data_IF_839346078696
#
_entry.id   IF_839346078696
#
_cell.length_a   1.000
_cell.length_b   1.000
_cell.length_c   1.000
_cell.angle_alpha   90.00
_cell.angle_beta   90.00
_cell.angle_gamma   90.00
#
_symmetry.space_group_name_H-M   'P 1'
#
loop_
_entity.id
_entity.type
_entity.pdbx_description
1 polymer ?
#
# COMPACT_ATOMS: atom_id res chain seq x y z
N UNK A 1 -10.65 -17.07 -26.96
CA UNK A 1 -11.50 -16.37 -26.44
C UNK A 1 -11.63 -14.60 -26.19
N UNK A 2 -12.35 -13.98 -27.03
CA UNK A 2 -12.04 -12.16 -26.85
C UNK A 2 -12.24 -11.25 -26.18
N UNK A 3 -11.57 -10.70 -25.24
CA UNK A 3 -12.34 -9.92 -24.32
C UNK A 3 -12.02 -8.35 -25.04
N UNK A 4 -13.12 -7.85 -25.28
CA UNK A 4 -13.07 -6.24 -25.95
C UNK A 4 -13.02 -5.41 -25.41
N UNK A 5 -12.16 -4.48 -25.52
CA UNK A 5 -11.85 -3.16 -25.44
C UNK A 5 -12.44 -2.50 -25.84
N UNK A 6 -13.19 -1.58 -25.87
CA UNK A 6 -14.76 -0.65 -26.23
C UNK A 6 -13.91 0.68 -26.15
N UNK A 7 -13.32 1.24 -26.86
CA UNK A 7 -13.01 2.90 -26.97
C UNK A 7 -14.18 3.15 -27.40
N UNK A 8 -14.33 4.14 -26.93
CA UNK A 8 -15.87 5.16 -27.41
C UNK A 8 -15.63 6.62 -27.27
N UNK A 9 -15.78 6.89 -28.85
CA UNK A 9 -15.38 8.51 -29.41
C UNK A 9 -16.39 9.53 -28.79
N UNK A 10 -16.24 10.62 -28.89
CA UNK A 10 -17.07 11.56 -28.67
C UNK A 10 -16.83 12.00 -29.89
N UNK A 11 -18.58 12.59 -30.03
CA UNK A 11 -19.29 13.48 -30.94
C UNK A 11 -20.08 14.31 -30.45
N UNK A 12 -20.46 15.73 -30.25
CA UNK A 12 -21.17 16.59 -29.63
C UNK A 12 -22.29 16.65 -30.67
N UNK A 13 -24.00 16.96 -29.85
CA UNK A 13 -24.87 17.16 -30.11
C UNK A 13 -25.63 18.27 -29.01
N UNK A 14 -25.60 19.99 -29.03
CA UNK A 14 -26.22 20.65 -28.45
C UNK A 14 -27.80 21.09 -28.32
N UNK A 15 -28.63 21.04 -27.66
CA UNK A 15 -29.86 21.40 -27.82
C UNK A 15 -30.55 21.47 -25.92
N UNK A 16 -31.42 22.30 -26.32
CA UNK A 16 -31.45 23.31 -24.50
C UNK A 16 -32.75 22.29 -24.23
N UNK A 17 -33.13 22.57 -23.12
CA UNK A 17 -34.30 22.35 -21.62
C UNK A 17 -35.95 22.22 -22.05
N UNK A 18 -36.36 21.39 -21.35
CA UNK A 18 -37.50 21.58 -20.59
C UNK A 18 -37.91 21.38 -19.03
N UNK A 19 -38.17 21.84 -17.60
CA UNK A 19 -37.82 21.25 -16.58
C UNK A 19 -39.18 20.63 -16.01
N UNK A 20 -38.44 19.41 -15.20
CA UNK A 20 -39.80 18.46 -14.40
C UNK A 20 -38.79 18.12 -13.15
N UNK A 21 -38.30 18.86 -12.28
CA UNK A 21 -37.88 17.94 -11.23
C UNK A 21 -38.20 16.76 -10.12
N UNK A 22 -38.43 15.72 -11.19
CA UNK A 22 -38.93 14.27 -10.53
C UNK A 22 -36.94 13.94 -9.11
N UNK A 23 -37.14 14.41 -8.31
CA UNK A 23 -36.19 13.64 -7.46
C UNK A 23 -36.22 12.15 -7.59
N UNK A 24 -35.55 11.65 -8.76
CA UNK A 24 -35.49 10.62 -8.41
C UNK A 24 -33.81 10.85 -7.46
N UNK A 25 -34.13 9.81 -6.52
CA UNK A 25 -33.56 9.11 -5.45
C UNK A 25 -32.54 7.86 -6.21
N UNK A 26 -31.29 8.18 -6.56
CA UNK A 26 -30.43 7.07 -7.23
C UNK A 26 -30.00 6.37 -6.61
N UNK A 27 -31.24 5.21 -6.08
CA UNK A 27 -30.98 4.13 -5.65
C UNK A 27 -29.93 3.64 -6.05
N UNK A 28 -28.83 3.24 -5.47
CA UNK A 28 -27.64 2.46 -5.58
C UNK A 28 -27.49 1.13 -6.00
N UNK A 29 -26.97 0.71 -7.49
CA UNK A 29 -27.26 -0.47 -8.17
C UNK A 29 -27.12 -1.19 -6.96
N UNK A 30 -27.76 -2.58 -6.93
CA UNK A 30 -28.14 -3.75 -6.05
C UNK A 30 -26.28 -4.36 -6.13
N UNK A 31 -26.20 -4.04 -4.60
CA UNK A 31 -24.63 -4.76 -4.71
C UNK A 31 -24.82 -6.17 -4.87
N UNK A 32 -24.47 -6.86 -6.05
CA UNK A 32 -23.96 -8.09 -6.30
C UNK A 32 -23.10 -9.06 -5.15
N UNK A 33 -22.37 -8.37 -4.67
CA UNK A 33 -21.45 -9.51 -3.50
C UNK A 33 -22.42 -8.74 -1.92
N UNK A 34 -23.37 -8.58 -1.68
CA UNK A 34 -23.88 -8.24 -0.38
C UNK A 34 -24.42 -9.39 0.59
N UNK A 35 -24.52 -10.68 -0.29
CA UNK A 35 -24.19 -12.01 0.53
C UNK A 35 -22.98 -12.31 1.50
N UNK A 36 -21.91 -12.22 0.35
CA UNK A 36 -20.75 -12.30 0.35
C UNK A 36 -20.04 -11.78 1.75
N UNK A 37 -20.25 -10.36 1.56
CA UNK A 37 -20.02 -9.36 2.86
C UNK A 37 -20.56 -9.67 3.93
N UNK A 38 -21.57 -10.37 4.28
CA UNK A 38 -22.31 -10.61 5.19
C UNK A 38 -21.46 -11.71 5.82
N UNK A 39 -21.24 -12.93 4.84
CA UNK A 39 -20.35 -14.15 5.38
C UNK A 39 -18.73 -13.86 5.77
N UNK A 40 -18.59 -12.80 5.19
CA UNK A 40 -16.71 -12.75 5.31
C UNK A 40 -16.90 -11.35 6.96
N UNK A 41 -17.88 -10.75 6.93
CA UNK A 41 -17.93 -9.71 8.00
C UNK A 41 -18.21 -10.82 9.49
N UNK A 42 -19.12 -11.67 9.23
CA UNK A 42 -19.31 -12.87 10.76
C UNK A 42 -18.25 -13.23 10.68
N UNK A 43 -17.47 -14.07 9.97
CA UNK A 43 -15.61 -15.13 10.12
C UNK A 43 -14.89 -13.62 10.31
N UNK A 44 -14.88 -12.67 10.02
CA UNK A 44 -14.03 -11.59 10.71
C UNK A 44 -14.70 -10.46 12.06
N UNK A 45 -15.55 -11.19 12.67
CA UNK A 45 -16.08 -10.84 13.91
C UNK A 45 -15.02 -11.03 15.17
N UNK A 46 -14.64 -10.00 15.81
CA UNK A 46 -13.59 -9.69 17.00
C UNK A 46 -14.42 -10.39 18.17
N UNK A 47 -14.73 -11.59 18.54
CA UNK A 47 -15.72 -11.79 19.59
C UNK A 47 -14.67 -11.78 20.66
N UNK A 48 -13.75 -11.60 21.19
CA UNK A 48 -12.70 -11.60 21.96
C UNK A 48 -13.22 -10.42 22.98
N UNK A 49 -13.24 -11.05 24.49
CA UNK A 49 -13.91 -10.33 25.54
C UNK A 49 -13.13 -8.78 25.11
N UNK A 50 -12.05 -8.97 25.36
CA UNK A 50 -10.77 -7.83 25.39
C UNK A 50 -9.91 -7.48 24.34
N UNK A 51 -11.19 -7.62 22.78
CA UNK A 51 -10.38 -7.88 21.32
C UNK A 51 -11.29 -6.05 20.90
N UNK A 52 -11.19 -5.65 20.40
CA UNK A 52 -10.89 -4.32 19.68
C UNK A 52 -11.73 -4.70 17.70
N UNK A 53 -12.64 -4.01 17.13
CA UNK A 53 -13.09 -3.98 16.07
C UNK A 53 -13.65 -2.73 15.19
N UNK A 54 -13.10 -1.49 15.19
CA UNK A 54 -13.77 -0.34 15.05
C UNK A 54 -13.41 0.40 13.64
N UNK A 55 -14.19 1.32 12.74
CA UNK A 55 -13.52 1.66 11.58
C UNK A 55 -14.67 3.28 12.27
N UNK A 56 -13.60 4.26 11.92
CA UNK A 56 -13.99 5.83 11.78
C UNK A 56 -13.05 6.38 11.77
N UNK A 57 -13.73 8.30 11.24
CA UNK A 57 -13.22 8.81 10.54
C UNK A 57 -12.57 10.04 11.64
N UNK A 58 -10.86 10.41 10.99
CA UNK A 58 -10.25 10.90 12.27
C UNK A 58 -9.88 12.65 11.46
N UNK A 59 -9.77 13.33 11.90
CA UNK A 59 -9.69 15.22 11.29
C UNK A 59 -7.94 15.09 11.18
N UNK A 60 -7.26 14.75 10.36
CA UNK A 60 -5.60 14.71 10.17
C UNK A 60 -5.12 15.59 8.84
N UNK A 61 -4.67 16.23 8.93
CA UNK A 61 -3.84 17.05 7.97
C UNK A 61 -5.05 17.56 6.49
N UNK A 62 -6.13 18.28 7.85
CA UNK A 62 -7.19 19.12 6.89
C UNK A 62 -8.08 18.11 6.07
N UNK A 63 -8.28 16.96 6.42
CA UNK A 63 -9.03 15.77 6.00
C UNK A 63 -9.62 14.79 6.68
N UNK A 64 -10.73 14.50 6.53
CA UNK A 64 -11.11 13.25 7.80
C UNK A 64 -11.00 11.72 7.15
N UNK A 65 -9.25 11.49 6.94
CA UNK A 65 -9.09 10.11 6.91
C UNK A 65 -9.61 8.60 7.77
N UNK A 66 -10.13 7.62 7.08
CA UNK A 66 -10.57 6.49 7.48
C UNK A 66 -9.65 5.75 8.20
N UNK A 67 -10.20 5.22 9.15
CA UNK A 67 -8.98 4.26 10.30
C UNK A 67 -9.49 3.32 10.73
N UNK A 68 -9.58 1.72 10.13
CA UNK A 68 -9.73 0.43 10.74
C UNK A 68 -8.59 -0.39 11.70
N UNK A 69 -9.15 -0.31 13.10
CA UNK A 69 -8.43 -1.14 13.64
C UNK A 69 -9.20 -2.45 14.11
N UNK A 70 -8.54 -3.33 14.11
CA UNK A 70 -8.94 -5.02 14.28
C UNK A 70 -7.32 -5.84 15.59
N UNK A 71 -8.23 -5.98 16.50
CA UNK A 71 -7.51 -7.50 17.43
C UNK A 71 -8.18 -7.82 18.49
N UNK A 72 -7.66 -8.78 18.73
CA UNK A 72 -8.34 -10.01 19.53
C UNK A 72 -7.65 -9.42 21.01
N UNK A 73 -7.06 -8.21 21.47
CA UNK A 73 -6.75 -8.40 22.64
C UNK A 73 -6.06 -6.98 22.34
N UNK A 74 -6.77 -5.48 22.71
CA UNK A 74 -6.56 -4.32 23.11
C UNK A 74 -5.14 -4.27 23.35
N UNK A 75 -4.49 -4.77 24.41
CA UNK A 75 -2.90 -4.96 25.35
C UNK A 75 -1.92 -5.06 24.30
N UNK A 76 -2.60 -5.82 22.88
CA UNK A 76 -1.55 -6.00 21.90
C UNK A 76 -0.31 -5.22 21.10
N UNK A 77 0.64 -5.31 21.09
CA UNK A 77 0.99 -4.18 20.43
C UNK A 77 0.80 -3.23 18.60
N UNK A 78 0.72 -2.33 18.81
CA UNK A 78 0.12 -1.76 17.82
C UNK A 78 1.04 -1.86 16.76
N UNK A 79 0.43 -2.37 15.29
CA UNK A 79 1.08 -2.48 14.21
C UNK A 79 0.30 -0.98 13.33
N UNK A 80 0.61 0.12 13.34
CA UNK A 80 0.21 1.10 12.07
C UNK A 80 0.82 1.07 10.64
N UNK A 81 -0.12 -0.15 10.01
CA UNK A 81 -0.11 0.19 8.05
C UNK A 81 -0.23 0.71 7.54
N UNK A 82 0.73 1.37 6.89
CA UNK A 82 0.78 2.97 5.89
C UNK A 82 0.86 2.00 4.36
N UNK A 83 -0.36 1.92 3.61
CA UNK A 83 -0.22 0.63 2.76
C UNK A 83 0.24 2.02 1.22
N UNK A 84 -0.04 0.99 0.13
CA UNK A 84 1.02 1.78 -1.49
C UNK A 84 0.13 2.44 -1.70
N UNK A 85 0.77 2.37 -3.26
CA UNK A 85 -0.25 2.90 -4.30
C UNK A 85 0.14 3.76 -5.31
N UNK A 86 0.82 5.21 -5.00
CA UNK A 86 -0.09 6.12 -3.61
C UNK A 86 -1.60 5.73 -4.10
N UNK A 87 -1.97 5.69 -2.75
CA UNK A 87 -3.59 5.54 -2.87
C UNK A 87 -4.19 4.37 -3.40
N UNK A 88 -3.83 3.10 -2.55
CA UNK A 88 -4.38 1.78 -2.88
C UNK A 88 -4.56 1.05 -1.69
N UNK A 89 -5.43 1.34 -1.01
CA UNK A 89 -5.47 1.00 0.76
C UNK A 89 -5.96 -0.22 0.91
N UNK A 90 -5.07 -0.73 1.90
CA UNK A 90 -5.17 -1.87 2.49
C UNK A 90 -6.00 -2.90 2.87
N UNK A 91 -7.00 -1.80 3.87
CA UNK A 91 -8.36 -2.29 4.06
C UNK A 91 -9.38 -3.08 3.81
N UNK A 92 -9.38 -2.90 2.32
CA UNK A 92 -10.41 -3.44 2.00
C UNK A 92 -10.04 -5.07 1.16
N UNK A 93 -8.99 -5.52 1.83
CA UNK A 93 -7.92 -6.35 0.98
C UNK A 93 -7.80 -7.46 2.14
N UNK A 94 -7.67 -6.81 3.49
CA UNK A 94 -7.09 -7.73 4.57
C UNK A 94 -7.53 -8.84 4.97
N UNK A 95 -9.14 -9.18 4.59
CA UNK A 95 -9.80 -10.16 4.72
C UNK A 95 -8.73 -11.79 4.07
N UNK A 96 -8.11 -11.39 3.42
CA UNK A 96 -7.15 -12.34 2.91
C UNK A 96 -6.23 -13.03 3.48
N UNK A 97 -5.84 -12.32 4.21
CA UNK A 97 -4.23 -12.22 5.13
C UNK A 97 -4.55 -11.92 6.62
N UNK A 98 -5.16 -10.50 7.15
CA UNK A 98 -4.68 -10.34 8.32
C UNK A 98 -5.07 -11.03 9.58
N UNK A 99 -6.18 -12.12 9.64
CA UNK A 99 -7.10 -12.33 10.66
C UNK A 99 -5.88 -13.37 11.52
N UNK A 100 -4.94 -13.62 10.75
CA UNK A 100 -4.18 -14.69 12.33
C UNK A 100 -2.92 -13.67 12.67
N UNK A 101 -2.83 -12.32 12.63
CA UNK A 101 -1.83 -11.15 13.33
C UNK A 101 -2.67 -10.75 14.21
N UNK A 102 -3.69 -10.97 14.36
CA UNK A 102 -4.89 -9.72 15.29
C UNK A 102 -4.90 -11.07 16.67
N UNK A 103 -4.28 -12.12 17.04
CA UNK A 103 -3.84 -12.71 17.70
C UNK A 103 -3.23 -12.06 18.41
N UNK A 104 -2.51 -11.50 17.77
CA UNK A 104 -0.76 -10.85 18.87
C UNK A 104 -0.65 -9.72 18.28
N UNK A 105 -1.28 -9.46 17.99
CA UNK A 105 -1.05 -7.36 17.09
C UNK A 105 -2.68 -6.93 17.11
N UNK A 106 -2.92 -5.43 17.79
CA UNK A 106 -3.80 -4.61 17.59
C UNK A 106 -3.36 -3.88 15.81
N UNK A 107 -3.83 -4.22 14.45
CA UNK A 107 -3.98 -3.92 13.77
C UNK A 107 -4.96 -2.63 13.17
N UNK A 108 -3.86 -1.62 12.78
CA UNK A 108 -4.52 -0.43 12.64
C UNK A 108 -3.99 -0.04 11.14
N UNK A 109 -5.33 0.18 10.46
CA UNK A 109 -4.96 0.40 8.98
C UNK A 109 -5.60 1.83 8.84
N UNK A 110 -5.76 2.58 7.71
CA UNK A 110 -6.30 4.15 7.13
C UNK A 110 -6.02 4.02 5.89
N UNK A 111 -6.70 4.64 4.84
CA UNK A 111 -6.97 5.11 3.92
C UNK A 111 -6.39 6.70 3.80
N UNK A 112 -5.06 6.72 3.40
CA UNK A 112 -4.26 7.77 3.18
C UNK A 112 -5.50 8.73 2.68
N UNK A 113 -4.74 10.21 3.09
CA UNK A 113 -5.42 11.19 1.82
C UNK A 113 -5.78 11.36 0.76
N UNK A 114 -6.72 11.14 -0.23
CA UNK A 114 -6.91 11.12 -1.56
C UNK A 114 -7.26 9.56 -1.96
N UNK A 115 -7.43 8.82 -0.90
CA UNK A 115 -7.32 7.10 -1.31
C UNK A 115 -8.73 6.63 -0.52
N UNK A 116 -9.70 5.84 -1.02
CA UNK A 116 -10.59 4.76 -1.21
C UNK A 116 -11.60 5.78 -0.14
N UNK A 117 -11.82 5.12 1.05
CA UNK A 117 -13.08 5.36 1.70
C UNK A 117 -12.71 7.06 1.89
N UNK A 118 -11.74 7.74 2.36
CA UNK A 118 -10.83 8.83 2.78
C UNK A 118 -10.79 9.84 1.57
N UNK A 119 -11.03 9.19 0.11
CA UNK A 119 -11.45 10.09 -1.24
C UNK A 119 -12.81 10.48 -0.79
N UNK A 120 -13.46 9.49 -1.14
CA UNK A 120 -15.33 9.08 -1.25
C UNK A 120 -16.09 10.10 -0.16
N UNK A 121 -15.39 10.15 1.04
CA UNK A 121 -15.64 11.13 2.26
C UNK A 121 -15.63 12.43 2.14
N UNK A 122 -14.34 13.25 1.38
CA UNK A 122 -13.88 14.47 1.33
C UNK A 122 -14.32 15.02 0.18
N UNK A 123 -14.27 16.76 0.38
CA UNK A 123 -14.38 17.67 -0.75
C UNK A 123 -13.20 17.44 -1.32
N UNK A 124 -13.33 17.33 -3.01
CA UNK A 124 -11.58 16.80 -3.52
C UNK A 124 -11.10 18.38 -4.39
N UNK A 125 -12.43 19.11 -4.47
CA UNK A 125 -12.10 20.64 -4.89
C UNK A 125 -10.51 21.24 -4.73
N UNK A 126 -10.33 21.42 -3.75
CA UNK A 126 -9.01 22.31 -3.07
C UNK A 126 -7.76 21.02 -2.58
N UNK A 127 -8.20 19.81 -2.95
CA UNK A 127 -7.33 18.46 -2.27
C UNK A 127 -6.05 18.84 -2.54
N UNK A 128 -6.34 18.72 -4.15
CA UNK A 128 -4.55 18.51 -5.33
C UNK A 128 -3.44 19.46 -4.48
N UNK A 129 -3.98 20.50 -3.79
CA UNK A 129 -2.72 21.31 -3.77
C UNK A 129 -2.26 20.89 -2.46
N UNK A 130 -2.75 19.56 -1.65
CA UNK A 130 -1.96 19.30 -0.21
C UNK A 130 -1.01 17.69 -0.85
N UNK A 131 -1.22 17.17 -2.15
CA UNK A 131 -1.23 16.18 -2.44
C UNK A 131 0.46 16.07 -2.78
N UNK A 132 1.41 16.06 -1.81
CA UNK A 132 2.56 16.17 -1.79
C UNK A 132 3.47 15.16 -0.76
N UNK A 133 4.55 14.50 -0.83
CA UNK A 133 5.12 13.21 0.45
C UNK A 133 5.51 13.68 1.46
N UNK A 134 5.58 15.10 1.75
CA UNK A 134 5.61 15.54 2.80
C UNK A 134 4.03 15.94 3.53
N UNK A 135 3.02 16.06 2.98
CA UNK A 135 1.91 16.06 3.60
C UNK A 135 1.58 14.26 4.08
N UNK A 136 1.96 13.83 2.91
CA UNK A 136 1.61 11.91 3.48
C UNK A 136 2.00 11.85 5.07
N UNK A 137 3.34 12.18 4.85
CA UNK A 137 4.30 11.56 6.26
C UNK A 137 3.91 12.56 7.31
N UNK A 138 3.39 14.06 7.45
CA UNK A 138 3.19 14.81 8.43
C UNK A 138 1.50 14.04 8.75
N UNK A 139 0.82 13.11 7.74
CA UNK A 139 -0.42 13.24 8.15
C UNK A 139 -0.21 11.62 8.95
N UNK A 140 1.02 10.43 8.69
CA UNK A 140 1.31 9.61 9.16
C UNK A 140 1.86 9.75 10.62
N UNK A 141 2.33 10.68 10.66
CA UNK A 141 3.00 11.05 12.16
C UNK A 141 1.80 11.93 12.96
N UNK A 142 0.77 12.18 12.69
CA UNK A 142 -0.13 12.75 13.45
C UNK A 142 -1.33 11.63 13.93
N UNK A 143 -1.68 11.08 12.47
CA UNK A 143 -2.14 10.03 13.02
C UNK A 143 -1.39 8.74 13.79
N UNK A 144 -0.33 8.31 13.88
CA UNK A 144 0.59 7.68 15.11
C UNK A 144 0.25 8.08 16.22
N UNK A 145 0.15 9.56 16.76
CA UNK A 145 0.12 10.35 17.69
C UNK A 145 -1.25 9.45 18.50
N UNK A 146 -2.56 10.31 17.05
CA UNK A 146 -3.87 10.27 18.01
C UNK A 146 -4.17 8.56 18.09
N UNK A 147 -3.60 7.53 17.26
CA UNK A 147 -3.57 6.29 17.69
C UNK A 147 -3.07 6.11 19.18
N UNK A 148 -1.61 5.81 19.40
CA UNK A 148 -0.93 5.88 20.66
C UNK A 148 -2.20 6.34 22.03
N UNK A 149 -2.10 7.46 22.17
CA UNK A 149 -2.94 8.43 22.49
C UNK A 149 -4.71 7.72 22.75
N UNK A 150 -5.13 7.56 21.84
CA UNK A 150 -6.60 6.52 21.64
C UNK A 150 -6.31 5.31 22.59
N UNK A 151 -5.21 4.62 22.06
CA UNK A 151 -5.20 3.24 22.76
C UNK A 151 -3.50 2.41 23.88
N UNK A 152 -3.42 3.92 24.89
CA UNK A 152 -2.60 3.69 25.25
C UNK A 152 -1.57 3.02 25.27
N UNK A 153 -0.85 3.64 23.96
CA UNK A 153 0.35 2.48 24.21
C UNK A 153 1.66 3.95 23.64
N UNK A 154 2.55 3.60 24.56
CA UNK A 154 3.87 4.36 24.69
C UNK A 154 4.19 4.41 23.18
N UNK A 155 4.18 3.74 22.16
CA UNK A 155 4.77 3.90 21.28
C UNK A 155 4.36 2.87 19.73
N UNK A 156 4.41 2.62 18.62
CA UNK A 156 3.89 1.93 17.53
C UNK A 156 4.99 0.76 16.84
N UNK A 157 4.47 0.15 16.04
CA UNK A 157 5.05 -0.31 15.00
C UNK A 157 5.09 -0.20 13.98
N UNK A 158 5.90 0.32 13.14
CA UNK A 158 5.53 1.55 12.07
C UNK A 158 5.80 0.53 11.00
N UNK A 159 4.74 -0.12 9.85
CA UNK A 159 4.66 -0.92 8.81
C UNK A 159 4.44 -0.05 7.46
N UNK A 160 5.54 -0.13 6.55
CA UNK A 160 4.81 0.43 4.80
C UNK A 160 4.84 -0.52 4.03
N UNK A 161 4.27 -0.76 2.68
CA UNK A 161 3.97 -0.93 2.07
C UNK A 161 4.27 -0.49 0.69
N UNK A 162 5.57 -0.70 -0.10
CA UNK A 162 5.29 -0.07 -1.81
C UNK A 162 5.32 1.02 -1.15
N UNK A 163 4.75 2.52 -1.84
CA UNK A 163 4.61 3.93 -1.46
C UNK A 163 4.91 4.25 -0.06
N UNK A 164 3.77 3.70 1.00
CA UNK A 164 3.91 4.20 2.24
C UNK A 164 5.28 3.38 2.65
N UNK A 165 6.02 2.88 2.16
CA UNK A 165 7.61 2.95 2.67
C UNK A 165 8.20 4.24 2.84
N UNK A 166 8.26 4.91 1.48
CA UNK A 166 8.57 6.25 1.28
C UNK A 166 7.89 7.21 2.84
N UNK A 167 6.73 7.14 2.43
CA UNK A 167 5.73 7.79 3.86
C UNK A 167 6.46 7.63 5.30
N UNK A 168 6.70 5.99 5.45
CA UNK A 168 7.41 5.30 6.61
C UNK A 168 8.69 5.45 7.21
N UNK A 169 9.68 5.57 6.09
CA UNK A 169 10.88 6.20 6.20
C UNK A 169 11.02 7.18 6.72
N UNK A 170 10.59 8.39 6.71
CA UNK A 170 10.44 9.58 6.48
C UNK A 170 9.89 9.97 8.03
N UNK A 171 8.95 9.19 8.09
CA UNK A 171 7.93 9.46 9.60
C UNK A 171 8.69 8.76 10.71
N UNK A 172 9.30 8.00 10.35
CA UNK A 172 10.19 7.29 11.48
C UNK A 172 11.64 8.06 11.59
N UNK A 173 12.33 8.59 10.87
CA UNK A 173 13.29 9.55 10.87
C UNK A 173 13.52 10.75 11.82
N UNK A 174 11.95 11.22 10.57
CA UNK A 174 11.47 12.33 11.88
C UNK A 174 11.34 12.17 13.01
N UNK A 175 10.23 11.47 13.51
CA UNK A 175 9.64 11.15 14.63
C UNK A 175 9.83 9.51 15.20
N UNK A 176 11.34 8.98 15.47
CA UNK A 176 11.57 7.98 15.74
C UNK A 176 10.63 7.53 17.41
N UNK A 177 10.80 8.81 18.24
CA UNK A 177 9.94 8.55 19.61
C UNK A 177 8.79 8.58 19.43
N UNK A 178 8.00 7.90 18.63
CA UNK A 178 6.62 7.22 18.05
C UNK A 178 6.77 5.57 17.91
N UNK A 179 8.16 5.28 17.73
CA UNK A 179 8.14 4.02 17.02
C UNK A 179 9.16 3.20 17.72
N UNK A 180 8.83 1.82 18.11
CA UNK A 180 9.20 0.53 18.63
C UNK A 180 10.53 0.23 17.27
N UNK A 181 10.02 0.01 16.05
CA UNK A 181 10.49 -0.37 14.55
C UNK A 181 10.09 -0.28 13.78
N UNK A 182 10.45 -0.15 12.17
CA UNK A 182 10.46 -0.09 11.08
C UNK A 182 10.01 -0.85 10.26
N UNK A 183 8.96 -1.26 9.42
CA UNK A 183 9.11 -2.54 8.60
C UNK A 183 8.65 -2.11 7.42
N UNK A 184 9.60 -2.28 6.48
CA UNK A 184 9.57 -1.99 5.70
C UNK A 184 8.94 -3.03 4.07
N UNK A 185 8.11 -3.08 3.16
CA UNK A 185 7.73 -4.44 2.61
C UNK A 185 7.76 -3.56 1.46
N UNK A 186 8.22 -4.35 -0.22
CA UNK A 186 8.45 -3.86 -1.12
C UNK A 186 9.06 -2.41 -0.97
N UNK A 187 10.15 -2.20 -0.16
CA UNK A 187 11.17 -0.69 0.14
C UNK A 187 11.53 0.05 -0.97
N UNK A 188 11.07 1.16 -1.21
CA UNK A 188 11.49 1.99 -1.89
C UNK A 188 13.34 2.72 -1.62
N UNK A 189 14.36 2.44 -1.68
CA UNK A 189 15.16 3.15 -1.47
C UNK A 189 15.64 4.45 -2.78
N UNK A 190 15.25 3.57 -4.10
CA UNK A 190 16.01 5.06 -4.99
C UNK A 190 14.48 4.64 -5.94
N UNK A 191 14.00 5.70 -6.26
CA UNK A 191 12.91 5.30 -7.17
C UNK A 191 13.42 5.08 -8.68
N UNK A 192 14.16 5.64 -8.62
CA UNK A 192 14.68 5.46 -10.53
C UNK A 192 15.60 4.67 -10.64
N UNK A 193 16.53 3.89 -9.04
CA UNK A 193 17.08 2.50 -9.75
C UNK A 193 15.97 1.53 -9.68
N UNK A 194 15.16 1.57 -8.61
CA UNK A 194 13.20 0.28 -9.00
C UNK A 194 13.27 0.38 -10.51
N UNK A 195 12.68 1.72 -10.87
CA UNK A 195 12.15 2.01 -12.44
C UNK A 195 13.08 1.45 -13.00
N UNK A 196 14.30 1.39 -13.42
CA UNK A 196 15.39 1.21 -13.99
C UNK A 196 15.36 -0.79 -13.77
N UNK A 197 15.62 -0.94 -12.88
CA UNK A 197 15.86 -2.23 -12.20
C UNK A 197 14.03 -3.32 -12.55
N UNK A 198 13.16 -2.62 -12.41
CA UNK A 198 12.36 -3.62 -13.45
C UNK A 198 11.94 -3.99 -15.00
N UNK A 199 12.39 -2.64 -15.57
CA UNK A 199 12.26 -2.80 -16.81
C UNK A 199 13.45 -3.30 -17.59
N UNK A 200 14.91 -3.27 -17.07
CA UNK A 200 15.44 -4.39 -17.47
C UNK A 200 14.85 -5.56 -17.02
N UNK A 201 14.42 -5.91 -16.07
CA UNK A 201 14.02 -7.29 -16.00
C UNK A 201 12.79 -7.94 -16.62
N UNK A 202 12.35 -6.84 -16.82
CA UNK A 202 10.67 -7.25 -18.00
C UNK A 202 12.01 -7.45 -19.35
N UNK A 203 12.80 -6.72 -19.64
CA UNK A 203 13.69 -7.02 -20.65
C UNK A 203 14.23 -8.28 -21.39
N UNK A 204 15.33 -8.92 -19.72
CA UNK A 204 15.59 -9.93 -19.68
C UNK A 204 14.47 -11.73 -19.61
N UNK A 205 12.94 -11.32 -19.34
CA UNK A 205 12.44 -12.30 -19.26
C UNK A 205 11.59 -12.44 -20.90
N UNK A 206 11.66 -11.46 -20.94
CA UNK A 206 10.86 -11.17 -22.48
C UNK A 206 11.98 -11.74 -23.82
N UNK A 207 13.01 -11.61 -23.17
CA UNK A 207 14.44 -12.26 -24.28
C UNK A 207 14.05 -13.72 -24.42
N UNK A 208 14.32 -13.97 -22.95
CA UNK A 208 14.66 -15.49 -21.76
C UNK A 208 12.93 -16.40 -23.20
N UNK A 209 11.66 -15.50 -23.12
CA UNK A 209 10.97 -15.98 -23.68
C UNK A 209 10.73 -16.28 -24.79
N UNK A 210 11.06 -15.35 -25.53
CA UNK A 210 10.89 -14.70 -27.02
C UNK A 210 9.86 -14.46 -27.14
N UNK A 211 9.66 -13.15 -26.17
CA UNK A 211 8.33 -12.06 -26.53
C UNK A 211 8.15 -10.98 -27.18
N UNK A 212 7.83 -11.02 -28.35
CA UNK A 212 7.81 -10.24 -29.63
C UNK A 212 7.25 -9.20 -29.09
N UNK A 213 6.13 -9.25 -28.12
CA UNK A 213 4.79 -8.36 -28.35
C UNK A 213 5.95 -7.35 -27.10
N UNK A 214 6.47 -8.41 -26.57
CA UNK A 214 7.41 -7.66 -25.18
C UNK A 214 8.10 -6.94 -25.16
N UNK A 215 8.82 -7.37 -26.09
CA UNK A 215 10.02 -6.38 -26.54
C UNK A 215 10.23 -5.29 -27.92
N UNK A 216 8.93 -5.59 -28.46
CA UNK A 216 8.16 -4.23 -29.01
C UNK A 216 8.60 -2.89 -28.19
N UNK A 217 7.02 -3.79 -27.49
CA UNK A 217 6.50 -1.95 -26.48
C UNK A 217 7.95 -1.91 -25.81
N UNK A 218 8.80 -2.81 -25.12
CA UNK A 218 9.99 -2.01 -24.16
C UNK A 218 11.21 -1.22 -24.78
N UNK A 219 11.14 -1.95 -26.11
CA UNK A 219 12.18 -1.11 -26.89
C UNK A 219 11.73 -0.32 -27.46
N UNK A 220 10.58 0.29 -27.75
CA UNK A 220 9.84 1.35 -28.18
C UNK A 220 10.35 2.50 -27.15
N UNK A 221 11.21 2.42 -25.93
CA UNK A 221 11.04 4.21 -25.46
C UNK A 221 12.38 3.57 -23.95
N UNK A 222 12.97 2.52 -24.85
CA UNK A 222 14.28 2.20 -24.27
C UNK A 222 15.20 3.47 -24.16
N UNK A 223 16.63 3.37 -23.22
CA UNK A 223 16.76 3.25 -22.08
C UNK A 223 15.87 3.89 -21.30
N UNK A 224 15.40 3.07 -20.46
CA UNK A 224 14.21 3.46 -19.22
C UNK A 224 15.12 3.33 -18.10
N UNK A 225 14.59 4.64 -16.60
CA UNK A 225 13.85 5.77 -17.50
C UNK A 225 14.58 6.41 -18.22
N UNK A 226 16.38 6.21 -18.51
CA UNK A 226 16.70 7.59 -19.36
C UNK A 226 16.43 8.93 -18.83
N UNK A 227 17.06 9.57 -20.16
CA UNK A 227 16.81 10.82 -20.06
C UNK A 227 15.60 11.86 -20.31
N UNK A 228 14.81 11.01 -20.59
CA UNK A 228 13.21 11.03 -21.08
C UNK A 228 12.41 11.30 -19.93
N UNK A 229 11.30 12.64 -20.04
CA UNK A 229 10.29 12.56 -18.70
C UNK A 229 10.05 11.24 -18.96
N UNK A 230 9.68 10.66 -17.48
CA UNK A 230 8.97 9.79 -16.72
C UNK A 230 7.80 10.28 -16.79
N UNK A 231 6.82 9.99 -17.68
CA UNK A 231 5.03 10.03 -17.76
C UNK A 231 4.54 8.95 -17.30
N UNK A 232 3.07 9.10 -17.21
CA UNK A 232 2.23 7.90 -16.58
C UNK A 232 2.49 7.03 -17.82
N UNK A 233 1.89 6.96 -18.85
CA UNK A 233 1.95 6.17 -19.87
C UNK A 233 2.98 5.57 -20.57
N UNK A 234 4.24 5.99 -19.86
CA UNK A 234 5.65 5.61 -19.91
C UNK A 234 5.60 4.05 -19.03
N UNK A 235 5.03 4.62 -17.49
CA UNK A 235 5.27 3.97 -16.65
C UNK A 235 4.28 2.77 -16.17
N UNK A 236 3.18 3.31 -17.28
CA UNK A 236 2.27 1.90 -17.87
C UNK A 236 2.99 1.31 -18.71
N UNK A 237 3.63 1.24 -19.27
CA UNK A 237 4.19 0.17 -20.20
C UNK A 237 5.48 -0.45 -19.31
N UNK A 238 6.39 0.21 -18.74
CA UNK A 238 7.23 -0.21 -18.13
C UNK A 238 6.80 -0.91 -17.09
N UNK A 239 5.97 -0.98 -16.41
CA UNK A 239 5.46 -1.88 -15.22
C UNK A 239 4.40 -3.21 -15.72
N UNK A 240 3.68 -3.00 -16.69
CA UNK A 240 2.95 -4.17 -17.78
C UNK A 240 3.77 -5.49 -17.53
N UNK A 241 5.08 -5.56 -18.28
CA UNK A 241 5.30 -6.46 -18.28
C UNK A 241 6.17 -7.24 -17.14
N UNK A 242 7.45 -6.35 -16.57
CA UNK A 242 7.69 -7.44 -15.13
C UNK A 242 6.35 -7.96 -14.24
N UNK A 243 5.56 -6.81 -13.97
CA UNK A 243 4.09 -7.67 -13.81
C UNK A 243 3.60 -8.96 -14.14
N UNK A 244 3.51 -8.78 -15.52
CA UNK A 244 3.33 -10.22 -16.12
C UNK A 244 4.33 -11.16 -16.25
N UNK A 245 5.27 -10.78 -15.74
CA UNK A 245 6.65 -12.20 -15.50
C UNK A 245 6.55 -12.06 -14.09
N UNK A 246 5.14 -11.62 -13.40
CA UNK A 246 5.83 -12.18 -11.61
C UNK A 246 5.93 -11.72 -10.64
N UNK A 247 6.27 -10.07 -11.09
CA UNK A 247 6.70 -8.83 -10.46
C UNK A 247 5.92 -8.38 -9.69
N UNK A 248 4.15 -8.52 -9.65
CA UNK A 248 3.56 -8.20 -8.35
C UNK A 248 3.01 -9.50 -7.59
N UNK A 249 2.92 -10.50 -8.14
CA UNK A 249 2.24 -11.54 -7.56
C UNK A 249 3.28 -12.65 -8.17
N UNK A 250 4.17 -13.64 -7.03
CA UNK A 250 4.75 -14.50 -8.06
C UNK A 250 4.29 -15.48 -8.39
N UNK A 251 4.80 -16.37 -9.23
CA UNK A 251 4.35 -17.45 -10.28
C UNK A 251 2.75 -17.22 -10.54
N UNK A 252 2.32 -15.55 -10.74
CA UNK A 252 1.33 -15.24 -11.73
C UNK A 252 1.34 -13.99 -12.63
N UNK A 253 0.99 -14.22 -14.10
CA UNK A 253 0.67 -13.19 -14.88
C UNK A 253 -0.21 -12.07 -14.48
N UNK A 254 -1.07 -12.42 -14.12
CA UNK A 254 -1.82 -11.40 -13.12
C UNK A 254 -2.23 -11.41 -11.54
N UNK A 255 -2.79 -10.21 -11.20
CA UNK A 255 -3.36 -10.34 -9.87
C UNK A 255 -4.76 -9.70 -9.84
N UNK A 256 -5.35 -10.97 -10.50
CA UNK A 256 -6.98 -10.29 -10.59
C UNK A 256 -7.63 -10.61 -8.96
N UNK A 257 -6.82 -11.51 -8.37
CA UNK A 257 -7.66 -11.96 -7.39
C UNK A 257 -7.21 -10.56 -5.97
N UNK A 258 -6.25 -9.57 -6.48
CA UNK A 258 -6.20 -8.44 -5.80
C UNK A 258 -6.64 -7.31 -6.24
N UNK A 259 -7.10 -7.37 -7.48
CA UNK A 259 -8.48 -6.09 -7.83
C UNK A 259 -9.24 -6.45 -7.57
N UNK A 260 -9.89 -7.72 -7.14
CA UNK A 260 -10.98 -7.84 -6.88
C UNK A 260 -11.26 -7.81 -5.47
N UNK A 261 -10.63 -8.36 -4.44
CA UNK A 261 -10.87 -8.58 -3.39
C UNK A 261 -11.73 -7.42 -2.73
N UNK A 262 -11.33 -6.25 -2.80
CA UNK A 262 -12.27 -4.81 -2.47
C UNK A 262 -13.76 -5.28 -2.73
N UNK A 263 -14.51 -6.12 -3.72
CA UNK A 263 -15.46 -6.26 -4.16
C UNK A 263 -16.03 -6.91 -3.28
N UNK A 264 -15.09 -7.63 -2.63
CA UNK A 264 -16.05 -9.00 -1.65
C UNK A 264 -15.77 -8.11 0.40
N UNK A 265 -15.19 -7.03 0.49
CA UNK A 265 -14.79 -6.64 1.46
C UNK A 265 -15.93 -6.44 2.35
N UNK A 266 -16.46 -6.90 3.52
CA UNK A 266 -17.50 -5.86 4.41
C UNK A 266 -17.04 -4.16 4.30
N UNK A 267 -15.76 -3.95 4.55
CA UNK A 267 -15.32 -2.88 5.49
C UNK A 267 -15.78 -1.52 4.24
N UNK A 268 -16.33 -1.83 2.75
CA UNK A 268 -16.29 -1.19 1.81
C UNK A 268 -17.80 -1.22 1.25
N UNK A 269 -18.76 0.04 1.21
CA UNK A 269 -19.43 0.09 -0.36
C UNK A 269 -18.66 -0.10 -2.19
N UNK A 270 -19.68 -0.28 -2.56
CA UNK A 270 -19.50 -0.44 -4.02
C UNK A 270 -19.09 1.29 -4.37
N UNK A 271 -19.58 2.19 -3.91
CA UNK A 271 -18.84 3.20 -4.05
C UNK A 271 -17.64 3.97 -3.49
N UNK A 272 -17.36 3.09 -2.26
CA UNK A 272 -15.94 3.23 -1.85
C UNK A 272 -14.85 2.43 -2.57
N UNK A 273 -15.45 1.16 -3.58
CA UNK A 273 -14.46 0.73 -3.71
C UNK A 273 -13.92 1.68 -5.34
N UNK A 274 -15.32 1.67 -5.59
CA UNK A 274 -15.34 2.96 -7.25
C UNK A 274 -14.50 3.83 -6.59
N UNK A 275 -13.90 4.36 -5.97
CA UNK A 275 -13.24 5.81 -5.05
C UNK A 275 -11.48 5.15 -5.01
N UNK A 276 -11.38 4.06 -4.82
CA UNK A 276 -9.78 3.94 -5.34
C UNK A 276 -9.51 3.92 -6.56
N UNK A 277 -10.34 3.68 -7.51
CA UNK A 277 -9.24 4.09 -8.68
C UNK A 277 -9.37 5.91 -8.94
N UNK A 278 -10.51 6.03 -8.63
CA UNK A 278 -10.47 7.80 -8.61
C UNK A 278 -9.49 8.24 -7.97
N UNK A 279 -9.45 8.04 -6.49
CA UNK A 279 -8.20 8.11 -5.70
C UNK A 279 -6.47 8.27 -6.53
N UNK A 280 -6.37 7.11 -7.01
CA UNK A 280 -5.10 7.08 -7.64
C UNK A 280 -4.94 7.59 -8.74
N UNK A 281 -6.21 7.44 -9.58
CA UNK A 281 -6.23 8.18 -10.74
C UNK A 281 -5.89 10.20 -10.14
N UNK A 282 -6.29 10.67 -9.11
CA UNK A 282 -6.34 11.75 -8.46
C UNK A 282 -5.32 12.06 -8.03
N UNK A 283 -4.18 11.12 -7.61
CA UNK A 283 -3.11 11.53 -6.93
C UNK A 283 -1.72 11.26 -7.15
N UNK A 284 -1.65 9.69 -8.72
CA UNK A 284 -0.43 9.73 -8.73
C UNK A 284 0.33 11.07 -9.68
N UNK A 285 -0.49 11.37 -10.43
CA UNK A 285 0.22 12.26 -11.44
C UNK A 285 0.34 13.14 -11.06
N UNK A 286 -0.01 13.81 -9.60
CA UNK A 286 0.28 14.97 -8.55
C UNK A 286 1.44 14.86 -7.73
N UNK A 287 1.58 13.52 -7.53
CA UNK A 287 3.29 12.92 -6.71
C UNK A 287 4.20 12.41 -7.55
N UNK A 288 4.01 12.19 -8.80
CA UNK A 288 5.16 11.64 -9.58
C UNK A 288 6.53 12.18 -9.65
N UNK A 289 6.37 14.10 -9.79
CA UNK A 289 8.14 14.73 -9.71
C UNK A 289 8.30 14.61 -8.37
N UNK A 290 7.56 14.45 -7.60
CA UNK A 290 8.27 14.21 -6.08
C UNK A 290 8.25 12.25 -5.61
N UNK A 291 7.94 11.50 -6.10
CA UNK A 291 8.15 10.34 -6.25
C UNK A 291 9.51 9.85 -7.01
N UNK A 292 9.87 10.46 -7.94
CA UNK A 292 10.84 9.97 -8.90
C UNK A 292 12.04 10.77 -8.03
N UNK A 293 12.09 11.83 -7.13
CA UNK A 293 13.39 12.56 -6.00
C UNK A 293 13.66 11.74 -4.86
N UNK A 294 12.49 10.92 -4.93
CA UNK A 294 13.01 9.85 -3.54
C UNK A 294 14.21 9.74 -3.44
N UNK A 295 15.42 9.43 -3.07
CA UNK A 295 16.45 9.18 -2.71
C UNK A 295 16.97 8.62 -1.21
N UNK A 296 16.88 7.44 -0.65
CA UNK A 296 17.30 7.28 0.88
C UNK A 296 18.95 6.48 0.86
N UNK A 297 19.55 7.01 -0.60
CA UNK A 297 20.91 6.33 -0.51
C UNK A 297 21.73 7.27 0.31
N UNK A 298 21.24 8.29 1.04
CA UNK A 298 22.17 8.93 1.67
C UNK A 298 22.08 8.58 3.51
N UNK A 299 20.99 8.27 3.36
CA UNK A 299 20.56 7.91 4.78
C UNK A 299 21.62 6.46 5.66
N UNK A 300 22.62 6.84 6.10
CA UNK A 300 23.52 5.74 6.95
C UNK A 300 23.33 5.33 7.95
N UNK A 301 22.61 5.77 8.41
CA UNK A 301 22.07 5.04 10.23
C UNK A 301 20.23 5.74 9.88
N UNK A 302 20.21 4.91 10.83
CA UNK A 302 18.53 4.92 11.89
C UNK A 302 18.38 4.91 12.71
N UNK A 303 17.56 5.45 13.25
CA UNK A 303 17.17 5.86 14.88
C UNK A 303 16.57 4.41 15.72
N UNK A 304 15.95 3.72 14.80
CA UNK A 304 15.22 2.88 15.26
C UNK A 304 15.50 1.25 14.79
N UNK A 305 15.21 0.13 15.51
CA UNK A 305 15.23 -1.08 14.71
C UNK A 305 14.58 -0.68 13.44
N UNK A 306 15.28 -2.04 12.45
CA UNK A 306 14.93 -2.06 10.89
C UNK A 306 14.81 -3.52 10.20
N UNK A 307 13.49 -3.41 9.78
CA UNK A 307 13.12 -4.90 9.38
C UNK A 307 12.85 -4.87 7.71
N UNK A 308 13.35 -5.28 6.93
CA UNK A 308 13.11 -5.46 5.52
C UNK A 308 12.53 -6.95 5.29
N UNK A 309 10.94 -6.78 4.80
CA UNK A 309 10.78 -8.28 4.39
C UNK A 309 10.94 -8.13 2.32
N UNK A 310 11.42 -8.84 1.99
CA UNK A 310 11.64 -8.93 0.48
C UNK A 310 11.16 -10.20 -0.03
N UNK A 311 10.50 -9.82 -1.29
CA UNK A 311 9.64 -11.04 -2.10
C UNK A 311 11.05 -11.31 -2.85
N UNK A 312 11.59 -12.06 -3.43
CA UNK A 312 12.23 -12.70 -4.04
C UNK A 312 12.10 -12.70 -5.67
N UNK A 313 10.75 -12.69 -5.73
CA UNK A 313 10.32 -12.27 -6.97
C UNK A 313 9.44 -10.67 -7.17
N UNK A 314 10.02 -9.87 -6.87
CA UNK A 314 9.44 -8.73 -6.31
C UNK A 314 10.62 -7.61 -7.20
N UNK A 315 9.71 -7.52 -8.20
CA UNK A 315 10.24 -6.40 -9.80
C UNK A 315 9.22 -5.43 -9.55
N UNK A 316 7.90 -5.18 -8.69
CA UNK A 316 7.28 -3.79 -8.96
C UNK A 316 8.28 -3.01 -7.93
N UNK A 317 9.24 -3.51 -6.76
CA UNK A 317 9.89 -2.42 -5.77
C UNK A 317 11.35 -3.60 -5.87
N UNK A 318 12.05 -3.61 -6.94
CA UNK A 318 13.14 -4.42 -7.09
C UNK A 318 14.28 -4.36 -5.55
N UNK A 319 13.96 -6.07 -5.19
CA UNK A 319 14.71 -5.75 -3.52
C UNK A 319 16.27 -5.63 -3.45
N UNK A 320 17.25 -5.69 -4.65
CA UNK A 320 18.47 -5.58 -4.79
C UNK A 320 18.86 -3.81 -4.18
N UNK A 321 18.07 -3.09 -4.22
CA UNK A 321 18.65 -1.93 -3.80
C UNK A 321 18.61 -2.01 -2.09
N UNK A 322 17.66 -2.17 -1.68
CA UNK A 322 17.30 -2.62 -0.45
C UNK A 322 18.22 -3.53 0.26
N UNK A 323 18.25 -4.86 -0.26
CA UNK A 323 19.54 -5.42 0.37
C UNK A 323 21.01 -4.61 0.28
N UNK A 324 21.24 -3.53 -0.67
CA UNK A 324 22.92 -3.06 -0.69
C UNK A 324 22.45 -2.16 0.22
N UNK A 325 21.53 -1.21 0.27
CA UNK A 325 21.39 0.24 1.38
C UNK A 325 21.43 -0.71 2.76
N UNK A 326 20.49 -2.02 3.36
CA UNK A 326 20.45 -2.10 4.58
C UNK A 326 21.61 -2.53 5.12
N UNK A 327 22.60 -3.33 3.96
CA UNK A 327 23.92 -4.25 4.54
C UNK A 327 25.06 -2.66 4.81
N UNK A 328 24.81 -1.61 4.07
CA UNK A 328 25.68 -0.49 4.65
C UNK A 328 24.80 0.74 5.52
N UNK A 329 23.95 -0.17 6.33
CA UNK A 329 23.16 0.31 6.99
C UNK A 329 23.45 0.59 8.60
N UNK A 330 23.26 1.62 9.40
CA UNK A 330 23.86 1.52 10.87
C UNK A 330 22.52 1.71 11.05
N UNK A 331 22.41 1.29 12.38
CA UNK A 331 20.72 0.61 13.18
C UNK A 331 20.87 0.08 14.51
N UNK A 332 20.39 0.41 15.22
CA UNK A 332 20.34 -0.17 16.56
C UNK A 332 20.17 -1.85 16.48
N UNK A 333 18.86 -1.96 15.79
CA UNK A 333 19.35 -3.59 15.47
C UNK A 333 18.57 -3.80 13.46
N UNK A 334 19.35 -4.61 12.90
CA UNK A 334 18.58 -4.49 11.33
C UNK A 334 18.93 -5.55 10.76
N UNK A 335 17.29 -6.52 10.32
CA UNK A 335 17.31 -7.28 9.60
C UNK A 335 16.60 -7.54 8.12
N UNK A 336 17.33 -8.33 7.28
CA UNK A 336 16.73 -8.55 6.02
C UNK A 336 16.04 -9.92 6.00
N UNK A 337 14.95 -9.80 5.53
CA UNK A 337 13.97 -11.44 5.75
C UNK A 337 13.63 -11.25 4.17
N UNK A 338 14.29 -13.09 3.68
CA UNK A 338 13.80 -13.21 2.26
C UNK A 338 12.45 -13.82 2.63
N UNK A 339 11.53 -13.43 1.28
CA UNK A 339 10.16 -14.16 1.62
C UNK A 339 10.13 -14.98 0.11
N UNK A 340 10.97 -15.94 -0.13
CA UNK A 340 11.46 -17.10 -1.46
C UNK A 340 10.01 -17.55 -2.49
N UNK A 341 8.95 -17.00 -1.92
CA UNK A 341 7.45 -17.49 -2.86
C UNK A 341 6.71 -16.35 -3.21
N UNK A 342 7.26 -15.16 -2.85
CA UNK A 342 6.67 -13.97 -2.80
C UNK A 342 7.61 -13.14 -3.91
N UNK A 343 6.37 -11.84 -4.39
CA UNK A 343 6.78 -11.11 -5.10
C UNK A 343 6.05 -9.65 -3.95
N UNK A 344 5.87 -8.93 -4.64
CA UNK A 344 5.14 -7.31 -4.19
C UNK A 344 3.88 -7.67 -3.38
N UNK A 345 3.37 -8.84 -3.31
CA UNK A 345 1.84 -8.71 -2.23
C UNK A 345 2.29 -10.02 -1.07
N UNK A 346 3.69 -9.68 -1.20
CA UNK A 346 3.99 -10.56 0.10
C UNK A 346 2.95 -10.87 1.07
N UNK A 347 2.48 -9.87 1.87
CA UNK A 347 1.27 -10.14 3.14
C UNK A 347 0.18 -11.01 2.50
N UNK A 348 0.05 -11.28 1.17
CA UNK A 348 -1.15 -12.24 0.40
C UNK A 348 -0.79 -13.63 0.14
N UNK A 349 0.82 -13.72 -0.47
CA UNK A 349 1.68 -14.67 -0.93
C UNK A 349 2.02 -15.84 0.22
N UNK A 350 2.32 -15.47 1.42
CA UNK A 350 3.45 -15.99 2.19
C UNK A 350 2.59 -15.64 3.85
N UNK A 351 1.06 -15.62 4.16
CA UNK A 351 0.79 -14.98 5.30
C UNK A 351 1.27 -15.65 6.70
N UNK A 352 1.33 -16.99 6.49
CA UNK A 352 1.68 -17.76 7.75
C UNK A 352 3.14 -17.51 8.20
N UNK A 353 4.11 -17.02 6.75
CA UNK A 353 5.58 -17.05 7.29
C UNK A 353 5.70 -15.50 7.37
N UNK A 354 4.56 -14.48 7.08
CA UNK A 354 4.66 -13.10 7.06
C UNK A 354 4.33 -12.70 9.29
N UNK A 355 3.04 -13.61 9.77
CA UNK A 355 2.94 -14.04 11.14
C UNK A 355 3.98 -14.29 11.79
N UNK A 356 4.86 -15.66 11.37
CA UNK A 356 5.77 -15.88 12.18
C UNK A 356 6.96 -14.88 12.42
N UNK A 357 7.42 -14.50 10.86
CA UNK A 357 8.57 -13.24 11.31
C UNK A 357 8.12 -12.26 11.91
N UNK A 358 6.73 -11.62 12.04
CA UNK A 358 6.35 -10.43 12.58
C UNK A 358 6.40 -10.95 14.07
N UNK A 359 5.74 -12.30 14.74
CA UNK A 359 5.84 -12.59 16.03
C UNK A 359 6.75 -12.64 16.75
N UNK A 360 8.16 -13.19 15.66
CA UNK A 360 9.63 -13.46 16.51
C UNK A 360 10.53 -13.02 16.37
N UNK A 361 10.59 -11.93 15.25
CA UNK A 361 11.28 -10.63 15.38
C UNK A 361 11.20 -9.02 15.38
N UNK A 362 9.81 -9.07 14.93
CA UNK A 362 9.25 -7.64 15.68
C UNK A 362 8.64 -7.44 16.86
N UNK A 363 7.64 -8.36 17.26
CA UNK A 363 6.59 -8.23 18.29
C UNK A 363 7.75 -8.22 19.54
N UNK A 364 8.74 -8.99 19.85
CA UNK A 364 9.54 -8.86 21.15
C UNK A 364 10.11 -7.28 21.49
N UNK A 365 10.09 -6.33 20.41
CA UNK A 365 10.92 -4.77 20.78
C UNK A 365 9.41 -4.19 21.06
N UNK A 366 8.26 -4.51 21.47
CA UNK A 366 7.19 -3.81 21.97
C UNK A 366 6.68 -4.65 23.09
N UNK A 367 7.03 -5.82 23.61
CA UNK A 367 6.82 -6.33 24.64
C UNK A 367 7.83 -6.65 25.87
N UNK A 368 8.83 -6.92 25.10
CA UNK A 368 9.98 -7.35 26.59
C UNK A 368 10.51 -5.95 26.89
N UNK A 369 11.06 -5.59 28.21
CA UNK A 369 11.95 -4.95 28.77
C UNK A 369 13.37 -4.34 27.74
N UNK A 370 13.26 -2.94 27.57
CA UNK A 370 14.49 -2.48 26.97
C UNK A 370 16.05 -3.60 27.28
N UNK A 371 16.19 -3.62 28.53
CA UNK A 371 17.34 -4.76 28.44
C UNK A 371 17.56 -6.16 28.00
N UNK A 372 16.53 -6.82 27.24
CA UNK A 372 16.01 -7.98 27.14
C UNK A 372 16.24 -8.22 25.99
N UNK A 373 16.82 -7.05 24.94
CA UNK A 373 16.29 -6.62 23.44
C UNK A 373 17.83 -7.09 23.13
N UNK A 374 18.55 -7.18 23.46
CA UNK A 374 20.02 -6.92 23.55
C UNK A 374 20.82 -8.72 23.11
N UNK A 375 20.17 -9.39 23.12
CA UNK A 375 20.85 -10.93 23.00
C UNK A 375 20.01 -11.42 21.39
#
# INVERSE_FOLDING_TARGET
>A
MRVSFLIRSFAGLLVLLLSGTASFGQSSPPDPYAKAHKIIADRDSIVAPNGVQESYAVPVGGVQQWVYVRGQDKRNPIILFVHGGPASPMAPVTWMFQRPLEEYFTIVQYDQRASGKTYATNDTTGLGRTIRVEQYVQDAIALAEIIRKKYGQQKLILMGHSWGTIVSMHAALKRPDLFYAYVGIGQVINSQDNERLSFEYALREATKQKNEVALRELRSFAPYPGNQPITRERIIIARKWPQYYGGLSAYRANSVYYFNAPLLSPAYTPVEVEAIDKGSLFTLSRLLPEFLRVDFKPVKSFPIPVFMLMGRHDYTTPSEPTVNWLAALKAPLKKGIWFENSAHLLPLEEPGKLLLTLVNEVRPLATLPANSRKK
#
